data_IF_960311817102
#
_entry.id   IF_960311817102
#
_cell.length_a   1.000
_cell.length_b   1.000
_cell.length_c   1.000
_cell.angle_alpha   90.00
_cell.angle_beta   90.00
_cell.angle_gamma   90.00
#
_symmetry.space_group_name_H-M   'P 1'
#
loop_
_entity.id
_entity.type
_entity.pdbx_description
1 polymer ?
#
# COMPACT_ATOMS: atom_id res chain seq x y z
N UNK A 1 -24.44 -71.02 -36.70
CA UNK A 1 -24.29 -71.27 -34.96
C UNK A 1 -25.37 -70.37 -34.36
N UNK A 2 -26.00 -70.75 -33.99
CA UNK A 2 -27.62 -70.36 -32.84
C UNK A 2 -26.80 -70.11 -31.40
N UNK A 3 -26.61 -69.28 -30.93
CA UNK A 3 -26.47 -69.09 -29.10
C UNK A 3 -27.29 -68.16 -28.78
N UNK A 4 -28.85 -68.58 -28.64
CA UNK A 4 -29.52 -68.04 -27.54
C UNK A 4 -29.16 -67.88 -26.33
N UNK A 5 -29.99 -67.22 -25.63
CA UNK A 5 -29.89 -67.31 -24.31
C UNK A 5 -28.81 -67.15 -23.19
N UNK A 6 -28.67 -65.89 -22.60
CA UNK A 6 -28.88 -65.99 -21.47
C UNK A 6 -29.03 -64.22 -20.81
N UNK A 7 -30.63 -64.32 -20.53
CA UNK A 7 -31.47 -63.35 -20.23
C UNK A 7 -31.20 -63.61 -18.72
N UNK A 8 -30.50 -62.80 -17.99
CA UNK A 8 -30.29 -62.69 -16.50
C UNK A 8 -30.51 -61.12 -16.09
N UNK A 9 -31.30 -60.76 -16.17
CA UNK A 9 -31.84 -59.71 -15.05
C UNK A 9 -31.10 -60.03 -13.61
N UNK A 10 -30.51 -59.33 -13.06
CA UNK A 10 -29.92 -59.24 -11.78
C UNK A 10 -30.35 -57.44 -11.10
N UNK A 11 -31.51 -57.13 -11.53
CA UNK A 11 -31.98 -55.68 -10.47
C UNK A 11 -31.45 -55.70 -8.63
N UNK A 12 -30.29 -55.17 -9.03
CA UNK A 12 -29.73 -55.08 -7.79
C UNK A 12 -30.83 -53.52 -7.65
N UNK A 13 -31.48 -53.79 -6.63
CA UNK A 13 -32.26 -52.57 -6.13
C UNK A 13 -31.47 -52.33 -5.24
N UNK A 14 -30.71 -50.94 -5.49
CA UNK A 14 -29.80 -50.58 -4.36
C UNK A 14 -30.58 -50.13 -3.13
N UNK A 15 -31.05 -50.81 -2.46
CA UNK A 15 -31.59 -49.96 -0.99
C UNK A 15 -30.71 -48.94 -0.50
N UNK A 16 -31.13 -47.49 -1.36
CA UNK A 16 -30.37 -46.20 -0.95
C UNK A 16 -31.03 -46.46 0.71
N UNK A 17 -30.76 -46.45 1.71
CA UNK A 17 -31.05 -46.61 3.18
C UNK A 17 -30.76 -44.87 2.84
N UNK A 18 -31.47 -43.55 2.40
CA UNK A 18 -32.28 -42.49 2.91
C UNK A 18 -31.80 -42.70 4.92
N UNK A 19 -29.98 -42.33 5.11
CA UNK A 19 -29.74 -41.84 6.59
C UNK A 19 -30.33 -41.17 6.56
N UNK A 20 -31.56 -40.65 7.67
CA UNK A 20 -31.76 -39.29 8.15
C UNK A 20 -30.61 -38.66 8.43
N UNK A 21 -31.08 -37.31 7.70
CA UNK A 21 -30.15 -36.06 7.45
C UNK A 21 -30.62 -35.34 8.89
N UNK A 22 -29.42 -36.23 9.98
CA UNK A 22 -29.70 -35.43 11.50
C UNK A 22 -28.85 -33.79 11.21
N UNK A 23 -28.44 -33.61 10.19
CA UNK A 23 -27.54 -31.95 10.38
C UNK A 23 -28.76 -31.16 9.80
N UNK A 24 -30.26 -31.58 9.30
CA UNK A 24 -30.86 -30.44 9.15
C UNK A 24 -31.84 -30.01 10.74
N UNK A 25 -31.29 -30.72 11.84
CA UNK A 25 -31.55 -29.97 13.09
C UNK A 25 -31.28 -28.70 13.63
N UNK A 26 -29.74 -28.33 12.64
CA UNK A 26 -29.01 -27.57 13.37
C UNK A 26 -29.76 -25.51 12.10
N UNK A 27 -30.12 -24.64 12.75
CA UNK A 27 -30.44 -23.53 11.72
C UNK A 27 -29.18 -23.57 10.85
N UNK A 28 -29.30 -22.50 9.55
CA UNK A 28 -27.78 -22.18 8.94
C UNK A 28 -27.67 -21.63 9.80
N UNK A 29 -27.89 -20.22 10.01
CA UNK A 29 -27.29 -19.60 10.66
C UNK A 29 -25.86 -19.99 11.67
N UNK A 30 -26.63 -20.86 12.49
CA UNK A 30 -25.41 -21.52 13.70
C UNK A 30 -24.26 -22.40 12.63
N UNK A 31 -24.49 -23.31 11.43
CA UNK A 31 -23.88 -23.51 10.88
C UNK A 31 -22.68 -22.76 10.48
N UNK A 32 -23.11 -21.77 9.79
CA UNK A 32 -22.19 -20.31 9.51
C UNK A 32 -21.06 -19.93 10.99
N UNK A 33 -21.59 -19.80 11.89
CA UNK A 33 -20.70 -19.41 12.79
C UNK A 33 -19.76 -20.79 13.12
N UNK A 34 -20.42 -21.86 13.06
CA UNK A 34 -19.41 -23.11 13.67
C UNK A 34 -18.18 -23.12 12.04
N UNK A 35 -18.64 -22.95 11.10
CA UNK A 35 -18.06 -22.77 9.71
C UNK A 35 -16.70 -21.39 9.83
N UNK A 36 -17.06 -20.73 10.45
CA UNK A 36 -16.59 -19.23 10.92
C UNK A 36 -15.01 -19.73 11.92
N UNK A 37 -15.67 -20.84 12.30
CA UNK A 37 -14.25 -21.55 13.43
C UNK A 37 -13.10 -22.60 12.63
N UNK A 38 -13.66 -23.03 11.47
CA UNK A 38 -13.08 -24.08 10.38
C UNK A 38 -11.85 -23.39 9.60
N UNK A 39 -10.83 -24.22 9.61
CA UNK A 39 -9.54 -23.91 8.79
C UNK A 39 -10.19 -23.90 7.49
N UNK A 40 -9.58 -23.04 6.65
CA UNK A 40 -9.88 -23.11 5.21
C UNK A 40 -9.85 -24.52 4.53
N UNK A 41 -8.98 -25.73 4.78
CA UNK A 41 -8.42 -27.06 4.56
C UNK A 41 -10.09 -27.04 5.08
N UNK A 42 -10.30 -27.29 5.80
CA UNK A 42 -11.65 -28.10 6.68
C UNK A 42 -12.89 -27.17 5.76
N UNK A 43 -13.15 -26.17 5.79
CA UNK A 43 -14.05 -25.57 4.82
C UNK A 43 -14.35 -26.59 3.10
N UNK A 44 -12.89 -26.72 2.90
CA UNK A 44 -12.94 -27.57 1.69
C UNK A 44 -13.80 -28.83 1.88
N UNK A 45 -13.32 -29.44 2.47
CA UNK A 45 -14.09 -30.47 3.20
C UNK A 45 -15.82 -30.80 3.37
N UNK A 46 -15.85 -29.53 4.45
CA UNK A 46 -17.71 -29.10 4.57
C UNK A 46 -17.93 -28.94 2.91
N UNK A 47 -17.91 -28.35 1.83
CA UNK A 47 -18.29 -28.62 1.00
C UNK A 47 -18.43 -29.18 -0.15
N UNK A 48 -17.84 -30.64 0.64
CA UNK A 48 -18.17 -31.89 -0.04
C UNK A 48 -18.68 -32.86 0.59
N UNK A 49 -19.42 -32.41 2.02
CA UNK A 49 -20.08 -33.30 2.69
C UNK A 49 -21.92 -33.51 1.80
N UNK A 50 -22.38 -32.25 1.94
CA UNK A 50 -24.06 -32.32 1.57
C UNK A 50 -23.81 -31.01 0.44
N UNK A 51 -25.09 -31.20 0.16
CA UNK A 51 -25.28 -29.98 -1.37
C UNK A 51 -25.72 -28.49 -0.09
N UNK A 52 -26.50 -28.84 1.05
CA UNK A 52 -27.03 -27.77 1.74
C UNK A 52 -25.52 -27.35 2.46
N UNK A 53 -24.20 -27.65 2.77
CA UNK A 53 -23.04 -27.21 3.21
C UNK A 53 -22.39 -26.65 2.11
N UNK A 54 -21.95 -27.23 1.21
CA UNK A 54 -22.31 -26.25 -0.39
C UNK A 54 -22.70 -24.89 -0.20
N UNK A 55 -24.03 -24.63 -0.65
CA UNK A 55 -25.03 -23.64 -0.48
C UNK A 55 -24.36 -22.75 0.51
N UNK A 56 -24.57 -23.11 2.27
CA UNK A 56 -24.29 -22.54 3.24
C UNK A 56 -22.98 -21.66 2.85
N UNK A 57 -21.98 -22.81 2.88
CA UNK A 57 -20.28 -21.94 2.84
C UNK A 57 -20.53 -21.54 1.55
N UNK A 58 -21.12 -21.79 0.26
CA UNK A 58 -21.29 -20.71 -1.18
C UNK A 58 -22.31 -18.93 -0.55
N UNK A 59 -22.53 -19.10 0.01
CA UNK A 59 -23.47 -17.91 0.12
C UNK A 59 -23.22 -17.24 1.33
N UNK A 60 -22.47 -17.93 2.31
CA UNK A 60 -21.51 -16.96 3.21
C UNK A 60 -20.03 -16.97 3.34
N UNK A 61 -19.45 -17.11 2.19
CA UNK A 61 -18.06 -17.33 1.77
C UNK A 61 -17.27 -16.13 2.58
N UNK A 62 -17.89 -15.20 2.03
CA UNK A 62 -17.61 -13.87 2.44
C UNK A 62 -17.05 -13.47 4.30
N UNK A 63 -18.01 -14.57 4.95
CA UNK A 63 -17.94 -14.37 6.52
C UNK A 63 -16.68 -15.39 6.98
N UNK A 64 -16.51 -16.45 6.65
CA UNK A 64 -16.04 -17.43 6.75
C UNK A 64 -14.09 -16.88 6.53
N UNK A 65 -13.27 -17.87 7.30
CA UNK A 65 -11.83 -17.45 7.71
C UNK A 65 -11.29 -17.41 6.08
N UNK A 66 -10.85 -15.80 5.47
CA UNK A 66 -10.22 -16.07 4.38
C UNK A 66 -8.50 -15.84 4.29
N UNK A 67 -8.08 -16.51 3.22
CA UNK A 67 -6.56 -16.26 3.26
C UNK A 67 -5.82 -14.89 3.52
N UNK A 68 -5.07 -14.40 4.38
CA UNK A 68 -4.78 -13.10 4.74
C UNK A 68 -3.65 -12.84 4.01
N UNK A 69 -3.66 -11.80 3.15
CA UNK A 69 -3.05 -11.36 2.03
C UNK A 69 -1.81 -10.34 2.70
N UNK A 70 -0.76 -10.57 2.36
CA UNK A 70 0.34 -10.15 3.10
C UNK A 70 1.08 -9.18 2.13
N UNK A 71 0.99 -9.10 0.46
CA UNK A 71 1.66 -8.53 -0.67
C UNK A 71 0.26 -8.68 -1.50
N UNK A 72 0.08 -7.29 -2.31
CA UNK A 72 -0.47 -7.45 -3.33
C UNK A 72 -0.17 -6.79 -4.61
N UNK A 73 0.44 -6.97 -5.60
CA UNK A 73 0.39 -6.61 -6.87
C UNK A 73 -0.24 -6.76 -8.12
N UNK A 74 -0.86 -5.39 -8.86
CA UNK A 74 -1.52 -5.49 -9.77
C UNK A 74 -0.69 -4.65 -10.90
N UNK A 75 -0.17 -5.53 -12.12
CA UNK A 75 0.02 -4.85 -13.06
C UNK A 75 -0.65 -5.00 -14.28
N UNK A 76 -0.06 -4.70 -15.37
CA UNK A 76 -1.34 -4.71 -16.45
C UNK A 76 -0.59 -5.15 -17.74
N UNK A 77 -0.84 -6.11 -18.03
CA UNK A 77 -0.22 -6.96 -19.14
C UNK A 77 -0.37 -5.91 -20.77
N UNK A 78 1.25 -5.16 -21.54
CA UNK A 78 0.71 -4.63 -22.81
C UNK A 78 0.64 -5.72 -23.69
N UNK A 79 1.72 -6.57 -23.15
CA UNK A 79 2.09 -7.89 -24.88
C UNK A 79 1.04 -9.10 -24.47
N UNK A 80 0.51 -8.99 -23.48
CA UNK A 80 -0.45 -10.40 -23.06
C UNK A 80 -2.46 -9.98 -23.33
N UNK A 81 -2.25 -8.81 -25.04
CA UNK A 81 -4.37 -8.78 -25.02
C UNK A 81 -4.83 -8.22 -23.83
N UNK A 82 -4.29 -7.14 -23.04
CA UNK A 82 -4.74 -6.32 -22.04
C UNK A 82 -5.26 -6.70 -20.96
N UNK A 83 -4.51 -7.66 -19.96
CA UNK A 83 -5.18 -8.38 -19.30
C UNK A 83 -4.23 -8.22 -17.75
N UNK A 84 -5.21 -8.11 -16.64
CA UNK A 84 -4.65 -7.39 -15.87
C UNK A 84 -4.33 -8.44 -14.82
N UNK A 85 -2.84 -8.50 -14.76
CA UNK A 85 -1.95 -9.47 -14.01
C UNK A 85 -2.13 -9.31 -12.38
N UNK A 86 -2.18 -10.01 -11.19
CA UNK A 86 -2.11 -9.99 -10.12
C UNK A 86 -0.74 -11.14 -9.93
N UNK A 87 -0.16 -10.58 -8.47
CA UNK A 87 0.70 -11.14 -7.63
C UNK A 87 0.37 -10.82 -6.19
N UNK A 88 0.28 -12.29 -5.91
CA UNK A 88 -0.51 -12.22 -4.28
C UNK A 88 0.20 -13.09 -3.65
N UNK A 89 0.69 -12.37 -2.56
CA UNK A 89 1.95 -12.84 -1.68
C UNK A 89 0.95 -13.12 -0.19
N UNK A 90 0.75 -14.45 0.22
CA UNK A 90 -0.14 -14.55 1.29
C UNK A 90 1.18 -15.57 2.45
N UNK A 91 0.54 -14.83 3.66
CA UNK A 91 1.43 -15.18 4.77
C UNK A 91 1.18 -16.58 5.98
N UNK A 92 1.69 -17.34 6.12
CA UNK A 92 0.68 -18.69 6.79
C UNK A 92 2.09 -18.35 8.61
N UNK A 93 1.63 -18.22 9.11
CA UNK A 93 2.21 -19.04 10.88
C UNK A 93 2.52 -20.51 10.63
N UNK A 94 2.85 -21.09 10.74
CA UNK A 94 3.22 -22.62 11.25
C UNK A 94 3.75 -22.26 12.39
N UNK A 95 2.80 -22.50 13.83
CA UNK A 95 3.42 -22.80 15.05
C UNK A 95 4.17 -23.93 15.12
N UNK A 96 5.15 -23.89 15.64
CA UNK A 96 5.69 -25.76 15.77
C UNK A 96 5.55 -25.84 17.74
N UNK A 97 5.08 -26.63 18.15
CA UNK A 97 4.60 -26.75 19.23
C UNK A 97 5.51 -26.46 20.64
N UNK A 98 7.11 -26.22 19.71
CA UNK A 98 7.67 -25.85 21.17
C UNK A 98 8.99 -25.13 20.60
N UNK A 99 9.56 -24.50 18.85
CA UNK A 99 10.58 -23.96 19.08
C UNK A 99 10.58 -22.19 18.23
N UNK A 100 9.28 -22.16 18.21
CA UNK A 100 8.69 -21.14 17.71
C UNK A 100 7.91 -21.18 16.13
N UNK A 101 7.15 -19.75 15.89
CA UNK A 101 6.60 -19.90 14.13
C UNK A 101 7.20 -20.02 13.52
N UNK A 102 7.20 -20.34 12.43
CA UNK A 102 8.15 -20.43 11.48
C UNK A 102 6.80 -19.11 10.46
N UNK A 103 7.32 -18.20 9.83
CA UNK A 103 6.28 -17.66 9.09
C UNK A 103 7.01 -17.95 7.91
N UNK A 104 5.92 -18.73 7.03
CA UNK A 104 6.73 -18.71 5.92
C UNK A 104 5.14 -17.92 4.18
N UNK A 105 6.30 -16.99 3.47
CA UNK A 105 5.30 -16.49 2.62
C UNK A 105 5.18 -17.09 1.26
N UNK A 106 4.38 -17.49 0.48
CA UNK A 106 4.08 -17.78 -0.83
C UNK A 106 3.60 -16.99 -1.74
N UNK A 107 3.79 -16.83 -2.90
CA UNK A 107 3.12 -16.55 -4.15
C UNK A 107 2.23 -17.05 -5.13
N UNK A 108 1.02 -16.10 -5.61
CA UNK A 108 -0.01 -17.00 -6.28
C UNK A 108 0.15 -15.85 -7.45
N UNK A 109 0.16 -16.38 -8.68
CA UNK A 109 -0.24 -15.50 -10.03
C UNK A 109 -1.38 -15.61 -10.63
N UNK A 110 -2.17 -14.75 -10.86
CA UNK A 110 -3.27 -14.98 -12.04
C UNK A 110 -3.41 -13.85 -13.03
N UNK A 111 -3.79 -14.39 -13.90
CA UNK A 111 -4.37 -12.87 -15.12
C UNK A 111 -6.29 -12.75 -15.20
N UNK A 112 -6.17 -12.14 -15.16
CA UNK A 112 -7.69 -11.60 -15.34
C UNK A 112 -8.23 -10.56 -16.68
N UNK A 113 -9.05 -11.16 -17.31
CA UNK A 113 -9.59 -10.15 -18.40
C UNK A 113 -10.19 -8.99 -18.76
N UNK A 114 -10.89 -8.93 -17.51
CA UNK A 114 -11.56 -7.59 -17.33
C UNK A 114 -11.59 -7.37 -15.02
N UNK A 115 -11.61 -6.08 -15.25
CA UNK A 115 -11.68 -5.70 -13.92
C UNK A 115 -12.85 -6.37 -12.60
N UNK A 116 -13.78 -6.54 -13.26
CA UNK A 116 -15.29 -7.12 -13.05
C UNK A 116 -14.54 -8.75 -12.26
N UNK A 117 -13.94 -9.32 -12.74
CA UNK A 117 -12.99 -10.96 -12.36
C UNK A 117 -11.88 -10.47 -11.58
N UNK A 118 -11.21 -9.50 -11.37
CA UNK A 118 -9.91 -8.95 -10.53
C UNK A 118 -10.96 -8.91 -9.10
N UNK A 119 -12.19 -7.70 -8.98
CA UNK A 119 -13.11 -7.60 -8.39
C UNK A 119 -13.49 -8.60 -7.53
N UNK A 120 -13.90 -9.78 -8.15
CA UNK A 120 -14.19 -11.28 -7.45
C UNK A 120 -13.64 -12.09 -6.81
N UNK A 121 -12.05 -11.96 -7.47
CA UNK A 121 -11.23 -12.59 -7.23
C UNK A 121 -10.62 -11.82 -5.40
N UNK A 122 -10.37 -10.59 -5.46
CA UNK A 122 -9.83 -9.76 -4.80
C UNK A 122 -11.04 -9.68 -3.18
N UNK A 123 -12.26 -9.71 -3.62
CA UNK A 123 -13.41 -10.53 -2.73
C UNK A 123 -13.22 -11.50 -1.85
N UNK A 124 -12.45 -12.12 -2.57
CA UNK A 124 -11.86 -13.97 -2.01
C UNK A 124 -11.13 -14.14 -0.65
N UNK A 125 -10.41 -13.17 -0.87
CA UNK A 125 -9.06 -12.96 0.01
C UNK A 125 -9.89 -11.87 1.44
N UNK A 126 -8.41 -11.78 2.59
CA UNK A 126 -8.86 -11.07 3.35
C UNK A 126 -7.36 -9.81 2.67
N UNK A 127 -8.28 -9.02 2.71
CA UNK A 127 -7.29 -7.42 2.49
C UNK A 127 -7.14 -6.41 3.97
N UNK A 128 -7.78 -7.31 4.99
CA UNK A 128 -8.05 -5.89 6.10
C UNK A 128 -6.62 -4.96 6.66
N UNK A 129 -5.30 -6.14 6.47
CA UNK A 129 -4.33 -5.62 6.52
C UNK A 129 -3.51 -6.15 5.75
N UNK A 130 -2.93 -5.08 4.75
CA UNK A 130 -1.87 -5.39 3.84
C UNK A 130 0.09 -4.58 4.12
N UNK A 131 0.34 -5.30 3.89
CA UNK A 131 1.86 -4.94 4.22
C UNK A 131 2.48 -4.39 2.99
N UNK A 132 2.60 -4.57 1.83
CA UNK A 132 2.68 -3.35 0.85
C UNK A 132 1.71 -4.12 -0.64
N UNK A 133 1.14 -2.64 -0.74
CA UNK A 133 0.17 -2.42 -2.12
C UNK A 133 1.01 -1.98 -3.62
N UNK A 134 1.47 -2.57 -4.43
CA UNK A 134 2.19 -2.04 -5.60
C UNK A 134 0.85 -2.26 -7.28
N UNK A 135 1.17 -0.68 -7.65
CA UNK A 135 0.01 -0.66 -8.42
C UNK A 135 1.17 0.07 -9.71
N UNK A 136 1.05 -0.92 -10.81
CA UNK A 136 2.08 -0.84 -12.14
C UNK A 136 0.98 -0.95 -13.35
N UNK A 137 0.37 0.16 -13.27
CA UNK A 137 -1.22 0.62 -14.22
C UNK A 137 -0.68 1.97 -15.63
N UNK A 138 -1.28 1.39 -16.82
CA UNK A 138 -1.36 2.53 -17.55
C UNK A 138 -2.53 3.40 -17.36
N UNK A 139 -2.82 4.51 -17.93
CA UNK A 139 -3.58 5.12 -17.57
C UNK A 139 -5.34 4.51 -17.72
N UNK A 140 -5.66 3.31 -18.59
CA UNK A 140 -6.77 3.22 -19.21
C UNK A 140 -7.73 2.12 -18.40
N UNK A 141 -7.10 1.83 -17.27
CA UNK A 141 -7.70 1.47 -15.82
C UNK A 141 -8.45 1.84 -15.17
N UNK A 142 -9.91 2.17 -14.79
CA UNK A 142 -10.41 2.64 -13.34
C UNK A 142 -10.04 1.64 -12.25
N UNK A 143 -8.40 1.66 -12.03
CA UNK A 143 -7.92 0.27 -10.53
C UNK A 143 -8.51 1.28 -9.59
N UNK A 144 -8.60 2.18 -9.20
CA UNK A 144 -9.14 2.51 -7.93
C UNK A 144 -10.72 2.42 -7.48
N UNK A 145 -11.63 2.35 -8.68
CA UNK A 145 -13.06 1.86 -9.22
C UNK A 145 -12.94 0.40 -8.73
N UNK A 146 -12.18 -0.61 -9.04
CA UNK A 146 -11.73 -2.21 -8.55
C UNK A 146 -11.94 -2.45 -7.01
N UNK A 147 -10.40 -1.27 -6.73
CA UNK A 147 -9.95 -1.42 -5.23
C UNK A 147 -11.20 -0.86 -4.27
N UNK A 148 -11.88 0.21 -4.91
CA UNK A 148 -13.15 0.47 -3.45
C UNK A 148 -14.30 -0.21 -3.87
N UNK A 149 -14.44 -0.73 -4.93
CA UNK A 149 -15.62 -2.23 -4.51
C UNK A 149 -14.94 -3.59 -3.42
N UNK A 150 -13.81 -3.52 -3.44
CA UNK A 150 -13.02 -4.33 -2.94
C UNK A 150 -12.50 -4.69 -1.44
N UNK A 151 -11.80 -3.36 -1.45
CA UNK A 151 -11.60 -3.16 0.06
C UNK A 151 -12.97 -2.62 0.69
N UNK A 152 -12.46 -2.88 2.36
CA UNK A 152 -13.31 -2.20 2.97
C UNK A 152 -13.08 -1.09 4.19
N UNK A 153 -14.00 -0.27 4.79
CA UNK A 153 -13.56 0.73 5.54
C UNK A 153 -12.91 0.25 6.74
N UNK A 154 -11.55 0.77 7.06
CA UNK A 154 -10.64 0.62 8.04
C UNK A 154 -9.47 -0.27 7.71
N UNK A 155 -9.59 -0.28 6.23
CA UNK A 155 -8.02 -1.30 5.74
C UNK A 155 -6.62 -0.66 6.22
N UNK A 156 -5.97 -1.07 6.89
CA UNK A 156 -4.48 -0.92 6.81
C UNK A 156 -3.37 -1.40 5.88
N UNK A 157 -2.65 -0.05 5.25
CA UNK A 157 -1.51 -0.63 4.31
C UNK A 157 -0.47 -0.17 5.16
N UNK A 158 0.60 -1.41 4.38
CA UNK A 158 2.12 -1.07 5.59
C UNK A 158 2.54 0.12 4.42
N UNK A 159 2.88 0.10 3.47
CA UNK A 159 2.86 0.60 1.91
C UNK A 159 2.50 0.56 0.88
N UNK A 160 1.79 1.40 -0.07
CA UNK A 160 2.09 1.90 -1.66
C UNK A 160 2.16 2.17 -2.20
N UNK A 161 2.83 1.36 -3.47
CA UNK A 161 3.21 2.12 -4.42
C UNK A 161 2.33 1.94 -5.45
N UNK A 162 2.35 3.70 -6.31
CA UNK A 162 2.07 3.66 -7.60
C UNK A 162 2.80 4.11 -8.49
N UNK A 163 3.02 3.62 -9.59
CA UNK A 163 3.73 3.86 -10.64
C UNK A 163 3.36 5.14 -11.37
N UNK A 164 2.22 5.61 -11.71
CA UNK A 164 1.34 6.35 -12.52
C UNK A 164 0.07 7.04 -11.74
N UNK A 165 0.00 8.06 -11.77
CA UNK A 165 -1.50 8.83 -11.30
C UNK A 165 -1.82 9.76 -12.09
N UNK A 166 -2.87 9.63 -12.62
CA UNK A 166 -3.61 10.67 -13.86
C UNK A 166 -4.16 11.28 -13.23
N UNK A 167 -4.81 12.60 -13.23
CA UNK A 167 -6.01 13.82 -13.04
C UNK A 167 -7.24 12.71 -12.81
N UNK A 168 -7.31 11.85 -13.92
CA UNK A 168 -8.82 11.31 -14.08
C UNK A 168 -8.97 10.48 -12.67
N UNK A 169 -7.84 9.89 -12.30
CA UNK A 169 -8.11 8.96 -10.95
C UNK A 169 -8.20 9.29 -9.69
N UNK A 170 -7.90 11.01 -9.54
CA UNK A 170 -7.52 11.43 -8.57
C UNK A 170 -9.15 11.14 -7.44
N UNK A 171 -10.26 11.96 -8.10
CA UNK A 171 -11.45 11.25 -7.18
C UNK A 171 -11.64 10.09 -6.70
N UNK A 172 -11.05 8.70 -8.00
CA UNK A 172 -11.21 7.26 -7.20
C UNK A 172 -10.16 7.12 -6.58
N UNK A 173 -9.10 7.52 -6.90
CA UNK A 173 -8.07 7.40 -5.63
C UNK A 173 -8.00 7.80 -4.24
N UNK A 174 -8.51 9.18 -4.15
CA UNK A 174 -9.24 9.87 -2.88
C UNK A 174 -10.45 8.95 -2.26
N UNK A 175 -11.50 8.51 -3.07
CA UNK A 175 -12.59 7.85 -2.38
C UNK A 175 -11.51 6.27 -2.16
N UNK A 176 -10.85 6.00 -2.51
CA UNK A 176 -10.01 4.65 -2.02
C UNK A 176 -8.93 4.73 -1.02
N UNK A 177 -8.44 5.94 -0.59
CA UNK A 177 -7.68 6.16 0.55
C UNK A 177 -8.51 6.79 1.66
N UNK A 178 -9.69 7.31 1.75
CA UNK A 178 -10.74 7.96 2.62
C UNK A 178 -10.84 6.05 3.05
N UNK A 179 -11.12 5.42 2.63
CA UNK A 179 -11.26 3.98 3.05
C UNK A 179 -10.39 3.17 4.09
N UNK A 180 -9.38 3.97 3.97
CA UNK A 180 -8.07 3.03 4.62
C UNK A 180 -8.57 3.71 6.22
N UNK A 181 -8.10 3.11 7.64
CA UNK A 181 -7.48 3.38 8.66
C UNK A 181 -6.22 4.05 8.89
N UNK A 182 -5.48 3.07 8.05
CA UNK A 182 -3.86 3.77 7.72
C UNK A 182 -3.44 3.61 6.71
N UNK A 183 -1.99 4.81 6.58
CA UNK A 183 -1.32 4.00 5.51
C UNK A 183 0.27 5.03 6.28
N UNK A 184 0.89 3.63 6.10
CA UNK A 184 2.41 4.37 6.55
C UNK A 184 3.74 5.00 5.61
N UNK A 185 3.48 4.26 4.31
CA UNK A 185 3.95 4.48 3.01
C UNK A 185 3.11 4.48 2.26
N UNK A 186 3.22 5.76 1.52
CA UNK A 186 3.10 5.59 0.39
C UNK A 186 4.30 6.59 -0.73
N UNK A 187 4.12 6.07 -1.80
CA UNK A 187 4.98 6.37 -2.85
C UNK A 187 4.08 6.41 -4.16
N UNK A 188 4.30 7.67 -5.01
CA UNK A 188 3.54 7.84 -6.50
C UNK A 188 4.56 7.95 -7.03
N UNK A 189 5.21 7.50 -8.29
CA UNK A 189 6.25 7.46 -9.08
C UNK A 189 6.12 8.94 -10.05
N UNK A 190 4.95 8.67 -10.50
CA UNK A 190 4.38 9.53 -11.45
C UNK A 190 2.99 10.41 -11.46
N UNK A 191 3.24 11.56 -10.72
CA UNK A 191 1.43 12.13 -10.83
C UNK A 191 1.95 13.03 -12.05
N UNK A 192 0.77 12.92 -12.92
CA UNK A 192 0.80 13.84 -14.24
C UNK A 192 -0.88 14.54 -14.52
N UNK A 193 -0.97 15.39 -14.35
CA UNK A 193 -1.87 16.66 -14.11
C UNK A 193 -1.56 17.80 -14.75
N UNK A 194 -2.52 17.91 -16.40
CA UNK A 194 -2.53 19.40 -16.89
C UNK A 194 -3.04 20.60 -16.03
N UNK A 195 -2.78 20.72 -14.55
CA UNK A 195 -2.57 21.84 -13.91
C UNK A 195 -4.71 22.93 -13.81
N UNK A 196 -5.68 22.39 -13.66
CA UNK A 196 -6.58 23.22 -13.41
C UNK A 196 -7.26 22.43 -12.13
N UNK A 197 -7.30 21.15 -11.83
CA UNK A 197 -8.25 20.77 -10.28
C UNK A 197 -7.39 20.74 -9.03
N UNK A 198 -6.08 21.16 -9.33
CA UNK A 198 -5.20 20.43 -8.68
C UNK A 198 -5.23 21.03 -6.52
N UNK A 199 -6.06 22.02 -6.85
CA UNK A 199 -6.86 22.07 -5.64
C UNK A 199 -7.27 21.30 -4.70
N UNK A 200 -8.33 20.42 -5.02
CA UNK A 200 -8.54 19.31 -4.22
C UNK A 200 -8.15 18.00 -4.18
N UNK A 201 -6.61 18.11 -5.41
CA UNK A 201 -5.92 17.06 -4.92
C UNK A 201 -5.17 17.22 -2.97
N UNK A 202 -4.67 18.69 -3.37
CA UNK A 202 -4.24 19.30 -2.10
C UNK A 202 -4.65 18.80 -0.70
N UNK A 203 -6.66 18.67 -0.65
CA UNK A 203 -7.44 18.40 0.24
C UNK A 203 -7.24 17.18 0.95
N UNK A 204 -6.16 16.33 0.08
CA UNK A 204 -6.13 15.05 0.55
C UNK A 204 -5.03 14.98 1.93
N UNK A 205 -4.54 16.21 2.05
CA UNK A 205 -3.75 15.87 3.05
C UNK A 205 -4.26 16.29 4.69
N UNK A 206 -5.56 16.22 4.42
CA UNK A 206 -6.22 16.61 5.51
C UNK A 206 -7.02 15.17 6.06
N UNK A 207 -6.92 14.07 5.24
CA UNK A 207 -7.32 13.02 5.54
C UNK A 207 -7.05 12.27 6.99
N UNK A 208 -7.49 11.76 7.67
CA UNK A 208 -7.07 11.08 8.84
C UNK A 208 -6.08 10.08 8.75
N UNK A 209 -6.09 8.87 7.75
CA UNK A 209 -4.89 7.95 7.56
C UNK A 209 -3.50 8.53 6.78
N UNK A 210 -3.56 9.94 6.50
CA UNK A 210 -2.12 10.20 6.33
C UNK A 210 -1.50 11.13 7.53
N UNK A 211 -2.11 11.19 9.15
CA UNK A 211 -1.84 11.56 9.87
C UNK A 211 -0.58 11.16 10.46
N UNK A 212 -0.43 9.55 9.91
CA UNK A 212 0.57 8.49 10.61
C UNK A 212 1.23 8.17 10.02
N UNK A 213 1.14 8.83 8.72
CA UNK A 213 2.41 8.58 7.32
C UNK A 213 3.76 8.78 8.28
N UNK A 214 4.72 7.53 7.79
CA UNK A 214 6.25 7.26 8.38
C UNK A 214 7.07 8.28 6.80
N UNK A 215 6.14 7.25 5.44
CA UNK A 215 6.80 7.59 4.58
C UNK A 215 5.89 8.23 3.12
N UNK A 216 6.50 9.83 2.41
CA UNK A 216 5.40 9.93 1.76
C UNK A 216 6.54 10.32 0.05
N UNK A 217 6.63 9.32 -0.86
CA UNK A 217 7.14 9.73 -2.17
C UNK A 217 6.01 9.93 -3.13
N UNK A 218 6.45 11.51 -3.98
CA UNK A 218 5.17 11.97 -4.88
C UNK A 218 6.57 12.45 -5.90
N UNK A 219 6.53 11.57 -7.35
CA UNK A 219 7.27 12.69 -8.44
C UNK A 219 6.40 13.11 -9.10
N UNK A 220 6.68 14.53 -9.34
CA UNK A 220 6.04 15.17 -10.76
C UNK A 220 6.43 14.95 -11.92
N UNK A 221 5.38 14.50 -13.03
CA UNK A 221 5.92 14.62 -14.39
C UNK A 221 6.34 16.35 -14.61
N UNK A 222 7.16 16.28 -15.66
CA UNK A 222 7.76 17.87 -16.24
C UNK A 222 6.38 19.10 -16.08
N UNK A 223 5.53 18.75 -16.51
CA UNK A 223 4.22 19.69 -16.91
C UNK A 223 3.19 19.95 -15.89
N UNK A 224 3.60 18.95 -14.65
CA UNK A 224 2.52 19.27 -13.12
C UNK A 224 2.99 19.85 -12.48
N UNK A 225 2.04 20.67 -11.91
CA UNK A 225 2.66 21.59 -10.43
C UNK A 225 1.90 21.32 -9.48
N UNK A 226 1.52 20.18 -9.04
CA UNK A 226 0.02 19.85 -7.62
C UNK A 226 1.15 19.75 -6.77
N UNK A 227 2.64 20.06 -6.53
CA UNK A 227 3.01 19.91 -5.35
C UNK A 227 3.41 21.65 -4.96
N UNK A 228 3.49 22.20 -3.94
CA UNK A 228 3.53 23.28 -3.35
C UNK A 228 4.73 23.13 -2.02
N UNK A 229 5.13 24.15 -1.71
CA UNK A 229 6.22 24.54 -0.66
C UNK A 229 4.60 24.16 0.69
N UNK A 230 3.72 24.75 0.36
CA UNK A 230 2.59 25.25 1.50
C UNK A 230 2.27 23.27 2.16
N UNK A 231 2.28 22.78 0.70
CA UNK A 231 1.90 21.37 1.08
C UNK A 231 2.78 20.44 2.10
N UNK A 232 3.97 20.73 1.34
CA UNK A 232 5.45 20.08 2.25
C UNK A 232 4.95 20.76 4.26
N UNK A 233 5.05 21.68 3.97
CA UNK A 233 4.97 22.38 5.36
C UNK A 233 4.06 22.36 6.33
N UNK A 234 2.58 21.87 5.61
CA UNK A 234 1.49 21.58 6.68
C UNK A 234 1.97 19.90 6.74
N UNK A 235 1.81 19.11 5.83
CA UNK A 235 2.48 17.40 6.08
C UNK A 235 3.03 17.90 7.26
N UNK A 236 4.81 18.23 7.24
CA UNK A 236 5.45 18.24 8.24
C UNK A 236 4.68 18.80 9.87
N UNK A 237 3.85 19.50 9.62
CA UNK A 237 3.16 20.48 10.84
C UNK A 237 2.83 19.65 11.82
N UNK A 238 1.78 19.01 10.47
CA UNK A 238 0.39 18.15 11.07
C UNK A 238 0.94 16.67 11.61
N UNK A 239 2.03 16.26 10.99
CA UNK A 239 2.35 14.67 10.96
C UNK A 239 4.01 14.69 11.72
N UNK A 240 3.93 14.03 13.21
CA UNK A 240 4.84 13.87 13.87
C UNK A 240 5.19 12.91 13.12
N UNK A 241 4.50 11.66 13.02
CA UNK A 241 5.30 9.97 12.88
C UNK A 241 6.14 10.25 11.32
N UNK A 242 6.14 11.28 10.61
CA UNK A 242 7.04 11.74 9.46
C UNK A 242 8.18 10.98 9.75
N UNK A 243 8.96 10.08 8.62
CA UNK A 243 10.62 10.14 9.02
C UNK A 243 11.34 10.72 7.37
N UNK A 244 10.71 10.53 6.46
CA UNK A 244 11.13 10.31 5.32
C UNK A 244 9.93 11.02 3.95
N UNK A 245 10.43 11.96 3.33
CA UNK A 245 9.62 12.41 2.23
C UNK A 245 10.81 12.48 1.07
N UNK A 246 9.70 12.40 0.35
CA UNK A 246 10.59 12.25 -1.14
C UNK A 246 9.80 12.61 -2.41
N UNK A 247 10.47 14.01 -2.80
CA UNK A 247 9.60 14.66 -3.89
C UNK A 247 10.63 14.74 -5.10
N UNK A 248 10.06 14.63 -6.35
CA UNK A 248 10.71 15.01 -8.09
C UNK A 248 10.01 15.91 -8.46
N UNK A 249 10.50 16.56 -8.70
CA UNK A 249 9.95 17.88 -9.79
C UNK A 249 11.06 18.17 -10.45
N UNK A 250 10.79 18.90 -12.06
CA UNK A 250 11.63 19.65 -12.38
C UNK A 250 11.54 21.32 -12.51
N UNK A 251 10.27 21.56 -11.54
CA UNK A 251 10.26 22.96 -11.22
C UNK A 251 11.63 23.27 -9.90
N UNK A 252 11.99 24.71 -10.25
CA UNK A 252 13.18 24.51 -9.58
C UNK A 252 12.96 25.69 -8.35
N UNK A 253 11.50 26.62 -8.82
CA UNK A 253 11.55 27.34 -7.51
C UNK A 253 10.66 26.29 -6.37
N UNK A 254 10.31 25.13 -6.71
CA UNK A 254 9.61 24.60 -5.86
C UNK A 254 10.53 23.48 -5.10
N UNK A 255 11.33 23.13 -5.55
CA UNK A 255 12.34 22.69 -5.08
C UNK A 255 13.59 23.54 -4.28
N UNK A 256 13.54 24.42 -4.15
CA UNK A 256 14.25 25.84 -3.36
C UNK A 256 13.01 26.35 -2.45
N UNK A 257 11.88 25.88 -2.44
CA UNK A 257 11.25 26.13 -1.46
C UNK A 257 10.83 25.33 -0.47
N UNK A 258 10.64 24.39 -1.15
CA UNK A 258 10.90 23.09 0.10
C UNK A 258 12.13 23.46 0.88
N UNK A 259 13.09 23.15 0.10
CA UNK A 259 14.56 23.10 0.77
C UNK A 259 14.19 24.13 1.78
N UNK A 260 14.04 25.20 1.78
CA UNK A 260 14.03 26.35 2.76
C UNK A 260 12.78 26.15 3.70
N UNK A 261 11.65 25.82 3.57
CA UNK A 261 10.41 25.87 4.19
C UNK A 261 10.83 24.50 5.00
N UNK A 262 11.82 23.35 4.77
CA UNK A 262 12.39 22.22 5.60
C UNK A 262 13.64 22.42 6.62
N UNK A 263 13.73 23.76 6.77
CA UNK A 263 14.73 24.00 7.88
C UNK A 263 13.71 25.05 8.49
N UNK A 264 12.95 25.54 8.36
CA UNK A 264 12.29 26.65 8.93
C UNK A 264 10.72 26.07 9.95
N UNK A 265 10.63 25.12 9.38
CA UNK A 265 9.31 24.70 10.06
C UNK A 265 9.68 24.16 11.35
N UNK A 266 8.84 24.34 12.55
CA UNK A 266 8.50 23.85 13.79
C UNK A 266 8.22 22.39 13.47
N UNK A 267 9.03 21.18 14.33
CA UNK A 267 8.54 19.88 14.34
C UNK A 267 7.10 19.92 15.38
N UNK A 268 6.13 19.05 15.32
CA UNK A 268 5.18 18.73 16.11
C UNK A 268 6.15 18.38 17.39
N UNK A 269 6.02 18.03 18.74
CA UNK A 269 6.44 17.74 19.72
C UNK A 269 5.61 16.11 20.02
N UNK A 270 6.58 15.23 19.75
CA UNK A 270 6.14 13.93 20.09
C UNK A 270 5.58 13.62 21.44
N UNK A 271 4.45 13.49 22.47
CA UNK A 271 4.32 13.43 23.92
C UNK A 271 5.19 12.18 24.44
N UNK A 272 4.82 11.07 23.35
CA UNK A 272 5.54 9.92 23.79
C UNK A 272 7.33 10.26 24.68
N UNK A 273 7.41 9.75 25.71
CA UNK A 273 8.37 9.92 26.69
C UNK A 273 9.99 9.69 26.16
N UNK A 274 10.34 9.49 25.17
CA UNK A 274 11.67 8.59 24.58
C UNK A 274 11.34 10.03 22.92
N UNK A 275 12.15 11.11 22.67
CA UNK A 275 11.85 11.67 21.30
C UNK A 275 12.71 10.57 20.22
N UNK A 276 12.60 9.61 20.34
CA UNK A 276 12.61 8.24 19.27
C UNK A 276 12.75 8.53 18.10
N UNK A 277 12.72 9.91 17.29
CA UNK A 277 13.17 10.18 15.99
C UNK A 277 13.81 11.43 15.97
N UNK A 278 15.09 11.51 16.13
CA UNK A 278 15.82 13.06 16.25
C UNK A 278 16.10 12.99 14.46
N UNK A 279 15.44 12.53 13.49
CA UNK A 279 15.82 12.37 12.03
C UNK A 279 14.46 12.70 11.79
N UNK A 280 14.71 13.74 9.99
CA UNK A 280 13.84 13.68 9.64
C UNK A 280 14.35 13.91 8.04
N UNK A 281 14.38 13.12 6.75
CA UNK A 281 15.09 13.26 5.32
C UNK A 281 13.77 13.45 4.88
N UNK A 282 14.51 14.83 3.89
CA UNK A 282 14.11 14.88 3.00
C UNK A 282 14.77 15.05 1.53
N UNK A 283 14.74 13.92 0.56
CA UNK A 283 14.79 13.51 -0.67
C UNK A 283 14.21 14.57 -1.87
N UNK A 284 15.25 15.38 -2.51
CA UNK A 284 14.80 16.11 -3.34
C UNK A 284 15.59 15.32 -4.64
N UNK A 285 14.51 15.34 -5.93
CA UNK A 285 15.15 14.74 -7.17
C UNK A 285 14.88 15.50 -8.04
N UNK A 286 16.00 15.96 -8.68
CA UNK A 286 16.12 16.93 -10.29
C UNK A 286 16.32 16.57 -11.35
N UNK A 287 15.10 16.31 -12.37
CA UNK A 287 15.20 15.94 -13.87
C UNK A 287 16.36 16.71 -14.55
N UNK A 288 17.06 18.17 -14.19
CA UNK A 288 17.23 19.13 -14.92
C UNK A 288 19.30 19.37 -14.56
N UNK A 289 20.01 20.31 -14.10
CA UNK A 289 21.36 20.26 -13.89
C UNK A 289 21.17 20.23 -12.29
N UNK A 290 21.84 19.16 -11.76
CA UNK A 290 22.26 19.15 -10.09
C UNK A 290 22.76 20.12 -9.67
N UNK A 291 24.12 20.45 -10.41
CA UNK A 291 25.27 21.51 -9.74
C UNK A 291 24.64 22.96 -10.34
N UNK A 292 23.59 23.13 -10.96
CA UNK A 292 23.00 24.13 -10.71
C UNK A 292 21.56 24.05 -9.70
N UNK A 293 21.11 23.63 -9.11
CA UNK A 293 20.12 23.63 -8.50
C UNK A 293 20.72 23.36 -6.95
N UNK A 294 22.02 22.65 -6.88
CA UNK A 294 22.95 22.61 -5.87
C UNK A 294 23.47 24.38 -5.24
N UNK A 295 23.70 25.09 -6.46
CA UNK A 295 24.53 26.61 -6.67
C UNK A 295 22.83 27.24 -6.29
N UNK A 296 21.65 26.99 -6.20
CA UNK A 296 21.05 27.59 -5.70
C UNK A 296 20.57 27.48 -3.88
N UNK A 297 20.95 26.12 -3.88
CA UNK A 297 20.62 25.70 -2.52
C UNK A 297 22.06 26.44 -1.63
N UNK A 298 23.58 26.00 -1.69
CA UNK A 298 23.98 26.67 -1.30
C UNK A 298 24.29 28.42 -0.91
N UNK A 299 23.43 28.91 -2.25
CA UNK A 299 23.46 30.29 -1.76
C UNK A 299 22.45 30.92 -0.82
N UNK A 300 21.55 29.90 -0.61
CA UNK A 300 20.40 29.76 0.65
C UNK A 300 20.95 29.76 1.73
N UNK A 301 22.12 29.15 2.09
CA UNK A 301 22.72 28.59 3.54
C UNK A 301 22.60 30.11 4.61
N UNK A 302 23.11 31.30 3.40
CA UNK A 302 23.44 32.62 4.62
C UNK A 302 21.92 33.14 4.90
N UNK A 303 21.06 32.91 4.39
CA UNK A 303 19.31 32.89 4.99
C UNK A 303 18.81 31.96 6.14
N UNK A 304 19.78 30.83 6.02
CA UNK A 304 18.87 29.82 7.07
C UNK A 304 20.07 29.66 8.06
N UNK A 305 19.16 29.18 9.27
CA UNK A 305 20.14 29.56 10.94
C UNK A 305 20.48 28.22 10.90
N UNK A 306 22.00 27.93 11.24
CA UNK A 306 22.24 26.40 11.64
C UNK A 306 22.35 25.51 10.57
N UNK A 307 22.27 25.69 9.32
CA UNK A 307 22.13 24.97 8.31
C UNK A 307 23.73 24.40 7.38
N UNK A 308 24.13 24.00 7.16
CA UNK A 308 25.81 23.51 6.31
C UNK A 308 25.32 22.11 5.23
N UNK A 309 26.22 22.06 4.93
CA UNK A 309 26.12 21.49 3.51
C UNK A 309 27.35 20.20 4.13
N UNK A 310 26.83 18.88 4.13
CA UNK A 310 27.05 17.89 4.85
C UNK A 310 28.65 16.95 3.66
N UNK A 311 30.29 17.08 4.12
CA UNK A 311 30.99 16.65 3.40
C UNK A 311 30.42 15.35 3.60
N UNK A 312 30.54 14.82 2.14
CA UNK A 312 29.67 13.34 1.32
C UNK A 312 30.37 12.23 2.50
N UNK A 313 29.46 11.88 3.58
CA UNK A 313 30.34 10.83 4.37
C UNK A 313 29.97 9.34 4.05
N UNK A 314 29.31 9.47 2.89
CA UNK A 314 28.96 7.92 2.28
C UNK A 314 29.20 7.73 0.94
N UNK A 315 30.42 8.53 0.23
CA UNK A 315 30.49 8.39 -1.27
C UNK A 315 29.23 7.84 -1.86
N UNK A 316 28.66 8.73 -2.12
CA UNK A 316 26.70 8.58 -2.44
C UNK A 316 27.49 9.49 -3.53
N UNK A 317 27.97 9.02 -5.10
CA UNK A 317 28.38 9.71 -5.97
C UNK A 317 26.93 10.28 -6.42
N UNK A 318 26.97 11.37 -6.87
CA UNK A 318 25.63 12.00 -7.06
C UNK A 318 25.13 12.88 -6.28
N UNK A 319 24.88 12.68 -5.05
CA UNK A 319 24.08 13.51 -4.26
C UNK A 319 24.74 14.24 -3.21
N UNK A 320 23.94 15.56 -3.30
CA UNK A 320 24.43 16.86 -2.03
C UNK A 320 23.91 16.76 -0.92
N UNK A 321 23.98 16.51 0.51
CA UNK A 321 23.32 16.49 1.59
C UNK A 321 23.80 18.29 1.99
N UNK A 322 22.87 18.21 2.53
CA UNK A 322 22.72 19.71 3.32
C UNK A 322 21.76 19.10 4.88
N UNK A 323 22.33 19.65 6.33
CA UNK A 323 22.29 19.42 7.36
C UNK A 323 21.74 20.60 8.27
N UNK A 324 21.08 20.60 9.39
CA UNK A 324 21.24 20.83 10.65
C UNK A 324 20.74 20.28 11.59
N UNK A 325 21.27 20.72 13.09
CA UNK A 325 20.80 20.21 14.42
C UNK A 325 20.52 21.09 14.98
N UNK A 326 19.34 21.09 15.73
CA UNK A 326 18.74 21.69 16.47
C UNK A 326 18.19 21.33 17.85
N UNK A 327 18.44 21.69 18.87
CA UNK A 327 17.92 21.47 19.88
C UNK A 327 16.43 21.58 20.56
N UNK A 328 15.69 20.34 20.80
CA UNK A 328 14.06 20.06 21.01
C UNK A 328 13.82 20.92 22.38
N UNK A 329 13.08 22.23 21.71
CA UNK A 329 12.25 23.61 22.79
C UNK A 329 12.07 22.87 24.00
N UNK A 330 10.98 21.67 23.20
CA UNK A 330 10.60 21.03 24.32
C UNK A 330 11.03 20.11 25.64
N UNK A 331 11.79 19.79 25.09
CA UNK A 331 12.66 18.41 26.14
C UNK A 331 13.87 19.29 27.74
N UNK A 332 13.25 19.44 28.55
CA UNK A 332 13.20 19.70 29.69
C UNK A 332 14.86 19.72 29.73
N UNK A 333 15.46 18.61 29.63
CA UNK A 333 17.25 17.71 29.88
C UNK A 333 17.91 18.96 28.20
N UNK A 334 17.60 19.46 27.38
CA UNK A 334 18.38 20.42 26.33
C UNK A 334 19.19 19.08 25.77
N UNK A 335 19.27 18.40 25.94
CA UNK A 335 20.28 17.09 25.43
C UNK A 335 19.65 16.55 24.25
N UNK A 336 18.53 16.74 23.53
CA UNK A 336 17.60 16.07 22.30
C UNK A 336 18.19 16.72 21.46
N UNK A 337 18.74 16.43 20.35
CA UNK A 337 19.08 17.09 19.41
C UNK A 337 17.85 16.67 18.49
N UNK A 338 16.95 17.20 17.70
CA UNK A 338 16.80 17.28 16.19
C UNK A 338 17.59 17.37 14.98
N UNK A 339 17.81 16.49 13.99
CA UNK A 339 18.81 16.61 12.67
C UNK A 339 17.48 17.02 11.24
N UNK A 340 17.93 17.76 10.84
CA UNK A 340 17.28 17.51 9.83
C UNK A 340 18.18 17.49 8.10
N UNK A 341 17.84 16.81 7.42
CA UNK A 341 18.30 16.43 5.98
C UNK A 341 17.49 16.74 4.88
N UNK A 342 18.78 17.86 4.19
CA UNK A 342 18.07 17.33 2.56
C UNK A 342 19.23 16.90 1.87
N UNK A 343 18.44 15.84 1.48
CA UNK A 343 19.58 15.46 0.02
C UNK A 343 18.70 16.04 -1.21
N UNK A 344 19.84 16.05 -2.09
CA UNK A 344 19.33 16.57 -3.72
C UNK A 344 20.04 14.90 -4.44
N UNK A 345 19.50 14.49 -5.38
CA UNK A 345 19.86 13.41 -6.10
C UNK A 345 19.70 14.23 -7.25
N UNK A 346 20.65 13.19 -8.52
CA UNK A 346 20.72 13.36 -10.13
C UNK A 346 19.52 12.50 -10.65
N UNK A 347 19.13 12.03 -10.28
CA UNK A 347 18.06 10.23 -11.05
C UNK A 347 16.60 10.54 -9.88
N UNK A 348 15.84 10.46 -11.43
CA UNK A 348 14.50 10.27 -11.15
C UNK A 348 14.00 8.87 -11.19
N UNK A 349 15.06 8.35 -11.51
CA UNK A 349 14.48 6.61 -11.68
C UNK A 349 14.66 5.83 -10.72
N UNK A 350 13.51 5.09 -10.23
CA UNK A 350 14.28 3.88 -9.56
C UNK A 350 14.39 4.48 -8.07
N UNK A 351 13.77 4.66 -7.25
CA UNK A 351 12.91 4.02 -5.87
C UNK A 351 13.01 2.66 -6.02
N UNK A 352 14.44 2.24 -5.51
CA UNK A 352 14.73 0.84 -5.27
C UNK A 352 14.59 1.08 -3.58
N UNK A 353 13.50 -0.08 -3.58
CA UNK A 353 12.51 -0.45 -2.12
C UNK A 353 13.69 -0.91 -1.30
N UNK A 354 14.72 -1.15 -1.67
CA UNK A 354 15.64 -1.47 -1.03
C UNK A 354 16.41 -0.76 0.47
N UNK A 355 15.97 0.57 0.14
CA UNK A 355 16.54 1.88 1.32
C UNK A 355 16.38 1.74 1.80
N UNK A 356 14.61 1.37 2.89
CA UNK A 356 13.99 1.19 3.72
C UNK A 356 13.93 0.22 4.96
#
# INVERSE_FOLDING_TARGET
>A
MNLNNLNMDSSMEDEHSEAQDDTSLLPDDVLVIIFKELSLEDIKVVKHVSRRFYDIVHENYYSLERRKVHKLSIKYGEMNNHQLHIDVTFREMINFNSDGALVYDYDRFGSFENGGDLSRFLKTVDLRNIRELGLHLPDNVDIFGILNDSFRVGTNIGHMSIDKLGEKDFTSFLNFVGKLSSIKGLNIAHICSPLTEAKDFLSFLSLPPLGIIEFLGIVECPETMVLSADFVTKLLEKNSSMKSLNFGSMNIELLDSIFKEHFKVEQPHKMENKCSYDQIIVNLFYGGDIEYLCGIFRNCLNELENVQEVPDSQNLRGCFEFGSSVNCKSCLEKTHEIKRLVRLWKHLYHFDESDH
#
